data_IF_221982258550
#
_entry.id   IF_221982258550
#
_cell.length_a   1.000
_cell.length_b   1.000
_cell.length_c   1.000
_cell.angle_alpha   90.00
_cell.angle_beta   90.00
_cell.angle_gamma   90.00
#
_symmetry.space_group_name_H-M   'P 1'
#
loop_
_entity.id
_entity.type
_entity.pdbx_description
1 polymer ?
#
# COMPACT_ATOMS: atom_id res chain seq x y z
N UNK A 1 15.32 -23.35 19.17
CA UNK A 1 15.06 -22.72 17.67
C UNK A 1 14.80 -21.37 17.98
N UNK A 2 13.96 -20.87 18.23
CA UNK A 2 13.01 -19.86 17.98
C UNK A 2 13.77 -18.39 18.67
N UNK A 3 14.87 -18.66 19.81
CA UNK A 3 15.86 -17.91 19.98
C UNK A 3 16.92 -17.19 18.74
N UNK A 4 17.52 -18.34 18.48
CA UNK A 4 18.28 -18.59 17.19
C UNK A 4 17.84 -17.04 15.91
N UNK A 5 16.43 -17.30 15.22
CA UNK A 5 15.29 -16.81 15.18
C UNK A 5 15.22 -15.36 15.50
N UNK A 6 14.90 -15.01 16.92
CA UNK A 6 15.12 -14.16 17.22
C UNK A 6 16.50 -13.35 17.25
N UNK A 7 17.84 -14.07 17.24
CA UNK A 7 19.17 -13.62 17.25
C UNK A 7 19.24 -13.16 15.99
N UNK A 8 18.57 -13.84 15.17
CA UNK A 8 18.85 -13.06 13.26
C UNK A 8 18.40 -11.97 13.08
N UNK A 9 16.76 -12.18 13.33
CA UNK A 9 15.87 -10.77 12.95
C UNK A 9 16.33 -9.78 13.93
N UNK A 10 17.00 -9.37 15.19
CA UNK A 10 17.66 -8.86 15.94
C UNK A 10 18.95 -7.83 15.03
N UNK A 11 19.80 -9.09 14.47
CA UNK A 11 21.04 -8.81 13.81
C UNK A 11 20.69 -7.79 12.46
N UNK A 12 19.26 -8.28 11.86
CA UNK A 12 19.08 -7.83 10.67
C UNK A 12 18.10 -6.55 11.04
N UNK A 13 17.81 -5.92 12.14
CA UNK A 13 17.11 -4.55 12.72
C UNK A 13 18.37 -3.56 13.06
N UNK A 14 19.26 -4.28 13.53
CA UNK A 14 20.20 -3.43 14.05
C UNK A 14 21.22 -2.90 12.67
N UNK A 15 21.43 -3.81 12.00
CA UNK A 15 21.91 -3.33 10.58
C UNK A 15 21.49 -2.16 9.82
N UNK A 16 22.77 -1.63 9.44
CA UNK A 16 22.44 -0.01 8.66
C UNK A 16 21.90 0.12 7.56
N UNK A 17 21.17 -0.96 6.54
CA UNK A 17 20.80 -0.75 5.37
C UNK A 17 18.95 -0.45 5.41
N UNK A 18 18.46 0.44 4.00
CA UNK A 18 17.59 0.98 4.18
C UNK A 18 16.53 -0.05 4.59
N UNK A 19 15.17 0.28 5.02
CA UNK A 19 14.11 -0.57 5.11
C UNK A 19 13.75 -1.77 4.29
N UNK A 20 13.91 -1.74 2.38
CA UNK A 20 13.54 -2.17 1.84
C UNK A 20 14.47 -3.45 1.79
N UNK A 21 15.86 -3.37 2.04
CA UNK A 21 17.19 -4.08 1.83
C UNK A 21 16.95 -4.48 2.83
N UNK A 22 16.23 -4.48 4.42
CA UNK A 22 16.59 -5.45 5.26
C UNK A 22 15.27 -6.81 4.83
N UNK A 23 13.82 -6.30 4.10
CA UNK A 23 13.19 -7.22 3.89
C UNK A 23 13.75 -7.96 2.86
N UNK A 24 14.19 -7.28 2.08
CA UNK A 24 15.16 -8.04 0.62
C UNK A 24 15.91 -9.49 1.67
N UNK A 25 16.69 -9.01 2.31
CA UNK A 25 17.85 -9.66 3.30
C UNK A 25 17.25 -11.07 3.80
N UNK A 26 15.69 -10.43 4.44
CA UNK A 26 14.99 -11.42 5.20
C UNK A 26 13.90 -12.69 4.17
N UNK A 27 13.60 -12.34 2.99
CA UNK A 27 13.10 -12.89 1.74
C UNK A 27 14.26 -14.20 1.46
N UNK A 28 15.55 -13.19 0.71
CA UNK A 28 16.32 -13.73 0.15
C UNK A 28 17.31 -15.00 0.70
N UNK A 29 17.64 -14.47 2.21
CA UNK A 29 18.75 -14.96 2.69
C UNK A 29 18.28 -15.97 4.21
N UNK A 30 16.93 -15.23 4.76
CA UNK A 30 17.01 -15.63 6.30
C UNK A 30 16.06 -16.54 6.18
N UNK A 31 14.49 -16.61 5.33
CA UNK A 31 13.94 -17.20 5.11
C UNK A 31 14.05 -18.69 4.54
N UNK A 32 15.34 -18.97 3.01
CA UNK A 32 15.87 -19.76 2.90
C UNK A 32 16.60 -20.69 3.64
N UNK A 33 17.51 -20.25 4.49
CA UNK A 33 18.35 -20.73 5.81
C UNK A 33 17.22 -21.33 6.68
N UNK A 34 16.58 -20.69 7.17
CA UNK A 34 15.75 -21.11 8.51
C UNK A 34 14.83 -22.56 7.89
N UNK A 35 14.08 -22.70 6.39
CA UNK A 35 13.70 -23.46 5.74
C UNK A 35 14.50 -24.95 6.02
N UNK A 36 15.68 -24.37 5.38
CA UNK A 36 16.66 -25.95 5.21
C UNK A 36 17.28 -26.38 6.49
N UNK A 37 16.84 -25.11 7.90
CA UNK A 37 17.00 -25.86 9.19
C UNK A 37 16.10 -26.39 9.72
N UNK A 38 14.87 -25.71 9.31
CA UNK A 38 13.37 -26.66 9.97
C UNK A 38 13.30 -27.79 9.58
N UNK A 39 13.40 -27.99 8.05
CA UNK A 39 13.18 -29.33 7.59
C UNK A 39 13.82 -30.21 7.84
N UNK A 40 15.22 -29.94 8.09
CA UNK A 40 16.49 -30.69 8.97
C UNK A 40 16.34 -30.76 10.33
N UNK A 41 15.80 -30.40 10.57
CA UNK A 41 15.77 -30.24 12.39
C UNK A 41 14.87 -30.60 13.19
N UNK A 42 13.16 -31.36 12.32
CA UNK A 42 12.42 -31.72 12.81
C UNK A 42 11.66 -31.22 14.24
N UNK A 43 11.71 -29.96 14.23
CA UNK A 43 10.98 -29.11 14.87
C UNK A 43 9.74 -29.37 15.46
N UNK A 44 9.33 -29.22 16.65
CA UNK A 44 8.27 -29.76 17.47
C UNK A 44 7.19 -29.14 16.68
N UNK A 45 5.78 -29.08 17.25
CA UNK A 45 4.35 -28.57 16.50
C UNK A 45 4.55 -27.25 17.01
N UNK A 46 3.50 -26.43 15.89
CA UNK A 46 4.03 -25.21 15.91
C UNK A 46 4.86 -24.23 16.12
N UNK A 47 6.18 -24.75 15.97
CA UNK A 47 7.61 -24.24 16.19
C UNK A 47 7.60 -23.13 14.95
N UNK A 48 7.57 -23.68 13.34
CA UNK A 48 7.65 -23.21 12.36
C UNK A 48 6.42 -21.90 11.71
N UNK A 49 5.08 -21.57 12.64
CA UNK A 49 3.87 -20.93 12.61
C UNK A 49 4.62 -19.36 13.28
N UNK A 50 5.11 -19.80 14.73
CA UNK A 50 5.62 -19.29 15.79
C UNK A 50 7.03 -18.15 15.03
N UNK A 51 8.10 -18.78 14.32
CA UNK A 51 9.34 -18.30 13.76
C UNK A 51 8.18 -17.51 12.56
N UNK A 52 7.30 -18.25 12.01
CA UNK A 52 6.76 -16.41 10.71
C UNK A 52 6.02 -15.81 11.65
N UNK A 53 5.09 -15.68 12.70
CA UNK A 53 4.91 -14.36 13.33
C UNK A 53 5.94 -13.91 13.83
N UNK A 54 7.23 -14.18 14.16
CA UNK A 54 7.98 -13.43 14.42
C UNK A 54 8.82 -12.82 13.46
N UNK A 55 8.83 -13.66 12.18
CA UNK A 55 9.23 -12.47 11.22
C UNK A 55 8.64 -11.72 10.61
N UNK A 56 6.80 -11.98 10.64
CA UNK A 56 6.04 -10.82 10.22
C UNK A 56 6.27 -9.71 11.39
N UNK A 57 6.02 -9.89 12.27
CA UNK A 57 6.23 -8.89 13.30
C UNK A 57 7.61 -8.11 13.51
N UNK A 58 8.91 -8.49 12.59
CA UNK A 58 10.09 -7.88 12.65
C UNK A 58 9.72 -6.74 11.34
N UNK A 59 9.23 -7.84 10.28
CA UNK A 59 9.19 -7.00 9.23
C UNK A 59 7.83 -5.84 8.99
N UNK A 60 6.93 -6.01 10.05
CA UNK A 60 5.82 -4.60 10.32
C UNK A 60 6.78 -3.83 11.17
N UNK A 61 7.40 -4.02 11.97
CA UNK A 61 8.25 -2.90 12.90
C UNK A 61 9.27 -2.35 11.68
N UNK A 62 9.90 -2.69 10.95
CA UNK A 62 10.76 -2.65 9.73
C UNK A 62 9.88 -1.28 8.99
N UNK A 63 8.93 -2.02 8.79
CA UNK A 63 7.42 -0.66 7.81
C UNK A 63 7.44 0.43 8.47
N UNK A 64 7.63 0.11 9.83
CA UNK A 64 6.54 1.17 10.64
C UNK A 64 4.68 0.90 10.45
N UNK A 65 4.91 0.06 10.07
CA UNK A 65 3.28 -0.47 9.99
C UNK A 65 2.80 -0.84 11.37
N UNK A 66 1.24 -0.44 11.50
CA UNK A 66 0.93 -0.94 12.74
C UNK A 66 0.76 -2.18 12.74
N UNK A 67 0.94 -2.99 14.44
CA UNK A 67 1.35 -4.41 14.31
C UNK A 67 0.56 -5.29 14.17
N UNK A 68 -0.97 -4.57 14.66
CA UNK A 68 -2.27 -5.35 14.63
C UNK A 68 -3.02 -5.47 13.23
N UNK A 69 -3.00 -4.73 12.69
CA UNK A 69 -4.29 -4.09 11.88
C UNK A 69 -3.91 -4.56 10.63
N UNK A 70 -2.48 -4.92 9.82
CA UNK A 70 -1.82 -5.32 8.94
C UNK A 70 -2.08 -6.85 8.37
N UNK A 71 -3.47 -7.28 7.05
CA UNK A 71 -3.45 -8.76 7.18
C UNK A 71 -2.36 -9.34 6.76
N UNK A 72 -2.09 -10.38 7.14
CA UNK A 72 -1.13 -11.46 7.12
C UNK A 72 -0.93 -11.96 5.78
N UNK A 73 -2.46 -12.12 5.13
CA UNK A 73 -1.55 -12.66 3.71
C UNK A 73 -0.67 -11.65 2.90
N UNK A 74 -0.93 -10.29 2.78
CA UNK A 74 -0.10 -9.38 2.11
C UNK A 74 1.34 -9.90 2.47
N UNK A 75 1.66 -10.24 3.15
CA UNK A 75 3.71 -10.69 3.48
C UNK A 75 3.28 -11.66 2.40
N UNK A 76 2.97 -12.86 2.18
CA UNK A 76 3.12 -14.13 1.74
C UNK A 76 2.70 -13.82 0.25
N UNK A 77 1.66 -12.95 -0.36
CA UNK A 77 1.34 -12.61 -1.60
C UNK A 77 2.51 -12.31 -2.40
N UNK A 78 2.75 -12.82 -4.00
CA UNK A 78 3.85 -12.65 -4.74
C UNK A 78 4.24 -10.75 -5.20
N UNK A 79 5.03 -9.92 -5.21
CA UNK A 79 5.57 -9.19 -5.52
C UNK A 79 4.46 -8.71 -7.00
N UNK A 80 4.81 -9.33 -7.73
CA UNK A 80 4.17 -9.18 -9.07
C UNK A 80 2.77 -8.74 -8.54
N UNK A 81 2.03 -9.33 -7.54
CA UNK A 81 0.58 -9.17 -7.71
C UNK A 81 0.13 -7.70 -6.49
N UNK A 82 1.11 -7.40 -5.73
CA UNK A 82 1.08 -6.20 -4.73
C UNK A 82 1.66 -6.58 -3.11
N UNK A 83 2.50 -8.10 -2.91
CA UNK A 83 2.64 -8.38 -1.50
C UNK A 83 4.22 -8.14 -1.43
N UNK A 84 4.59 -8.81 -0.39
CA UNK A 84 6.15 -8.65 -0.38
C UNK A 84 6.82 -9.88 -0.82
N UNK A 85 6.10 -11.10 -1.21
CA UNK A 85 6.85 -12.64 -1.35
C UNK A 85 7.55 -13.09 -0.40
N UNK A 86 7.36 -13.05 0.91
CA UNK A 86 7.67 -13.81 1.67
C UNK A 86 7.35 -15.22 1.57
N UNK A 87 7.79 -16.27 1.70
CA UNK A 87 7.25 -17.61 2.13
C UNK A 87 7.24 -17.65 3.43
N UNK A 88 6.41 -18.23 3.83
CA UNK A 88 5.26 -19.21 4.83
C UNK A 88 6.19 -20.52 5.33
N UNK A 89 7.03 -20.24 6.57
CA UNK A 89 7.91 -21.07 7.10
C UNK A 89 6.84 -22.40 7.52
N UNK A 90 5.89 -22.46 7.83
CA UNK A 90 4.85 -23.51 8.19
C UNK A 90 4.38 -23.86 6.87
N UNK A 91 4.16 -23.58 6.25
CA UNK A 91 3.71 -23.89 4.29
C UNK A 91 4.95 -24.68 3.75
N UNK A 92 6.57 -23.74 4.24
CA UNK A 92 7.15 -24.45 3.40
C UNK A 92 7.92 -25.40 4.18
N UNK A 93 8.29 -25.53 5.16
CA UNK A 93 8.36 -26.81 6.19
C UNK A 93 7.73 -28.37 5.87
N UNK A 94 6.58 -27.82 5.29
CA UNK A 94 5.06 -29.42 5.39
C UNK A 94 5.23 -29.62 4.44
N UNK A 95 5.22 -28.36 2.72
CA UNK A 95 5.53 -29.37 1.35
C UNK A 95 6.94 -29.58 1.40
N UNK A 96 7.67 -28.87 1.46
CA UNK A 96 9.25 -29.57 2.03
C UNK A 96 9.39 -30.73 2.54
N UNK A 97 9.27 -31.34 3.38
CA UNK A 97 9.04 -32.33 3.80
C UNK A 97 8.18 -33.50 3.23
N UNK A 98 7.20 -33.15 2.46
CA UNK A 98 6.45 -34.13 1.73
C UNK A 98 6.87 -34.27 0.29
N UNK A 99 7.67 -33.04 -0.27
CA UNK A 99 8.05 -33.52 -1.27
C UNK A 99 9.91 -33.93 -1.35
N UNK A 100 10.49 -34.07 0.01
CA UNK A 100 11.48 -35.01 0.40
C UNK A 100 10.69 -36.59 1.04
N UNK A 101 9.40 -36.83 1.46
CA UNK A 101 9.41 -38.25 1.48
C UNK A 101 9.00 -38.75 -0.43
N UNK A 102 8.91 -38.09 -0.67
CA UNK A 102 8.58 -38.38 -2.42
C UNK A 102 9.87 -38.84 -3.00
N UNK A 103 10.78 -37.98 -2.83
CA UNK A 103 12.28 -38.26 -3.13
C UNK A 103 12.54 -39.59 -2.88
N UNK A 104 12.34 -39.25 -1.44
CA UNK A 104 12.81 -40.80 -0.45
C UNK A 104 12.18 -42.31 -0.80
N UNK A 105 11.29 -42.30 -1.26
CA UNK A 105 10.28 -43.11 -1.91
C UNK A 105 10.60 -43.46 -3.45
N UNK A 106 11.47 -42.81 -4.23
CA UNK A 106 11.79 -42.76 -5.28
C UNK A 106 12.80 -43.35 -5.90
N UNK A 107 13.81 -43.17 -4.79
CA UNK A 107 14.88 -43.44 -4.75
C UNK A 107 15.48 -44.83 -4.97
N UNK A 108 16.97 -45.35 -5.93
CA UNK A 108 17.04 -46.73 -5.97
C UNK A 108 17.28 -47.57 -4.65
N UNK A 109 18.07 -47.00 -3.88
CA UNK A 109 18.85 -47.44 -3.12
C UNK A 109 17.93 -48.29 -1.84
N UNK A 110 17.86 -48.91 -1.61
CA UNK A 110 16.90 -49.92 -0.79
C UNK A 110 17.20 -49.68 0.86
N UNK A 111 18.25 -49.24 1.37
CA UNK A 111 18.33 -48.74 2.60
C UNK A 111 17.83 -47.68 3.56
N UNK A 112 17.42 -46.70 1.81
CA UNK A 112 17.08 -45.50 1.91
C UNK A 112 15.09 -45.24 1.97
N UNK A 113 14.72 -46.53 0.96
CA UNK A 113 13.47 -46.65 0.83
C UNK A 113 12.58 -47.61 2.09
N UNK A 114 13.94 -48.48 2.71
CA UNK A 114 13.26 -48.92 4.14
C UNK A 114 13.33 -47.73 5.18
N UNK A 115 13.86 -47.08 5.04
CA UNK A 115 13.95 -46.29 6.15
C UNK A 115 13.03 -45.04 5.77
N UNK A 116 12.28 -44.78 4.58
CA UNK A 116 11.43 -43.51 4.02
C UNK A 116 9.89 -45.01 4.07
N UNK A 117 9.74 -45.83 5.01
CA UNK A 117 8.86 -46.35 4.95
C UNK A 117 8.90 -47.17 6.32
N UNK A 118 9.65 -46.39 7.77
CA UNK A 118 9.34 -46.46 8.79
C UNK A 118 8.09 -45.94 9.47
N UNK A 119 7.37 -46.80 10.38
CA UNK A 119 6.24 -46.38 11.22
C UNK A 119 6.19 -44.34 11.34
N UNK A 120 6.81 -44.17 11.75
CA UNK A 120 7.40 -42.43 12.52
C UNK A 120 6.88 -41.41 11.07
N UNK A 121 7.67 -42.03 9.96
CA UNK A 121 8.24 -41.33 8.48
C UNK A 121 6.67 -41.12 8.41
N UNK A 122 6.04 -42.69 7.78
CA UNK A 122 4.35 -42.84 7.49
C UNK A 122 3.53 -42.17 8.45
N UNK A 123 3.16 -42.04 9.04
CA UNK A 123 2.23 -41.51 10.39
C UNK A 123 2.32 -39.69 10.07
N UNK A 124 3.92 -39.24 9.88
CA UNK A 124 4.34 -37.95 9.77
C UNK A 124 3.98 -37.29 8.33
N UNK A 125 4.40 -38.38 7.02
CA UNK A 125 4.07 -38.21 6.21
C UNK A 125 2.18 -37.83 6.18
N UNK A 126 1.67 -38.81 6.37
CA UNK A 126 0.23 -39.14 6.56
C UNK A 126 -0.48 -37.56 6.85
N UNK A 127 0.24 -37.25 8.11
CA UNK A 127 -0.99 -36.34 8.88
C UNK A 127 -0.61 -34.92 8.45
N UNK A 128 1.46 -34.53 7.60
CA UNK A 128 0.85 -33.61 6.55
C UNK A 128 0.07 -33.75 5.39
N UNK A 129 0.26 -34.46 4.92
CA UNK A 129 -0.30 -35.00 3.79
C UNK A 129 -1.91 -34.51 3.97
N UNK A 130 -2.46 -35.43 4.78
CA UNK A 130 -4.27 -34.59 5.44
C UNK A 130 -4.00 -32.93 5.95
N UNK A 131 -3.25 -32.45 6.60
CA UNK A 131 -2.82 -31.14 6.83
C UNK A 131 -3.13 -30.18 5.70
N UNK A 132 -2.05 -30.55 4.25
CA UNK A 132 -2.56 -29.49 3.30
C UNK A 132 -2.97 -30.40 1.96
N UNK A 133 -4.38 -31.40 2.15
CA UNK A 133 -5.19 -31.79 1.60
C UNK A 133 -3.89 -32.25 -0.03
N UNK A 134 -3.06 -33.19 0.22
CA UNK A 134 -2.25 -33.74 -0.88
C UNK A 134 -3.06 -34.88 -0.45
N UNK A 135 -3.54 -35.19 -1.46
CA UNK A 135 -3.88 -37.04 -1.97
C UNK A 135 -3.06 -37.95 -2.48
N UNK A 136 -2.52 -37.52 -3.44
CA UNK A 136 -1.11 -38.56 -4.14
C UNK A 136 0.10 -37.63 -3.40
N UNK A 137 1.47 -38.40 -3.38
CA UNK A 137 2.44 -37.89 -3.29
C UNK A 137 3.45 -38.06 -4.81
N UNK A 138 2.82 -37.07 -5.64
CA UNK A 138 3.44 -36.89 -7.11
C UNK A 138 3.70 -35.54 -6.87
N UNK A 139 4.80 -34.82 -8.12
CA UNK A 139 5.23 -33.37 -8.20
C UNK A 139 3.82 -32.48 -8.27
N UNK A 140 3.07 -33.12 -8.80
CA UNK A 140 1.43 -32.94 -9.50
C UNK A 140 0.69 -32.60 -8.18
N UNK A 141 0.42 -33.74 -7.32
CA UNK A 141 -0.17 -33.66 -6.29
C UNK A 141 0.20 -32.97 -4.99
N UNK A 142 1.68 -32.20 -5.04
CA UNK A 142 2.10 -31.36 -4.49
C UNK A 142 2.02 -30.04 -4.68
N UNK A 143 2.28 -29.83 -5.83
CA UNK A 143 1.90 -28.75 -6.31
C UNK A 143 0.33 -27.90 -6.52
N UNK A 144 -0.14 -28.47 -6.94
CA UNK A 144 -1.99 -28.15 -6.60
C UNK A 144 -2.37 -28.09 -5.08
N UNK A 145 -1.89 -28.39 -4.19
CA UNK A 145 -2.69 -27.52 -3.03
C UNK A 145 -1.40 -26.46 -2.74
N UNK A 146 -0.04 -26.23 -2.79
CA UNK A 146 0.82 -25.50 -3.10
C UNK A 146 -0.14 -24.18 -3.39
N UNK A 147 -0.45 -24.40 -4.59
CA UNK A 147 -1.40 -23.34 -5.05
C UNK A 147 -2.60 -22.98 -4.76
N UNK A 148 -3.33 -23.91 -4.54
CA UNK A 148 -4.72 -23.39 -3.92
C UNK A 148 -4.40 -23.08 -2.24
N UNK A 149 -3.14 -22.56 -1.42
CA UNK A 149 -2.85 -22.31 -0.55
C UNK A 149 -2.29 -21.16 -0.60
N UNK A 150 -1.79 -20.55 -2.25
CA UNK A 150 -1.96 -19.28 -2.67
C UNK A 150 -2.81 -18.55 -2.53
N UNK A 151 -3.94 -19.41 -3.15
CA UNK A 151 -4.97 -18.76 -3.93
C UNK A 151 -6.16 -18.29 -2.64
N UNK A 152 -5.94 -19.24 -1.71
CA UNK A 152 -6.27 -18.46 -0.34
C UNK A 152 -5.81 -17.77 0.49
N UNK A 153 -4.56 -17.09 0.31
CA UNK A 153 -4.02 -15.93 0.51
C UNK A 153 -4.57 -14.76 -0.21
N UNK A 154 -4.73 -14.71 -1.17
CA UNK A 154 -5.17 -13.65 -2.20
C UNK A 154 -6.78 -14.04 -2.24
N UNK A 155 -7.75 -14.70 -1.48
CA UNK A 155 -9.31 -14.71 -1.50
C UNK A 155 -9.00 -13.53 0.08
N UNK A 156 -8.67 -14.39 0.89
CA UNK A 156 -8.27 -13.51 2.68
C UNK A 156 -7.90 -11.89 2.43
N UNK A 157 -6.83 -11.90 1.66
CA UNK A 157 -6.55 -10.48 1.34
C UNK A 157 -7.36 -9.58 0.50
N UNK A 158 -8.21 -10.17 -0.33
CA UNK A 158 -9.20 -9.45 -1.24
C UNK A 158 -10.72 -8.85 -0.07
N UNK A 159 -10.62 -10.15 0.23
CA UNK A 159 -12.02 -10.15 1.95
C UNK A 159 -11.67 -8.67 2.29
N UNK A 160 -10.50 -8.26 2.61
CA UNK A 160 -10.16 -6.99 3.47
C UNK A 160 -10.01 -5.53 2.94
N UNK A 161 -10.31 -4.91 3.49
CA UNK A 161 -10.62 -3.25 3.06
C UNK A 161 -9.21 -3.00 2.52
N UNK A 162 -7.88 -3.65 3.10
CA UNK A 162 -7.02 -3.33 2.58
C UNK A 162 -6.74 -3.63 0.89
N UNK A 163 -7.13 -4.92 0.58
CA UNK A 163 -6.74 -5.54 -0.89
C UNK A 163 -8.18 -4.97 -1.33
N UNK A 164 -8.73 -3.50 -0.92
CA UNK A 164 -9.28 -3.29 -2.09
C UNK A 164 -8.65 -2.36 -3.19
N UNK A 165 -9.02 -3.05 -4.94
CA UNK A 165 -8.51 -2.59 -5.77
C UNK A 165 -6.99 -3.14 -5.60
N UNK A 166 -6.86 -4.24 -5.36
CA UNK A 166 -5.69 -5.24 -5.24
C UNK A 166 -5.07 -5.59 -6.58
N UNK A 167 -6.43 -5.73 -7.34
CA UNK A 167 -6.46 -6.56 -9.16
C UNK A 167 -5.79 -5.62 -9.91
N UNK A 168 -5.89 -4.39 -9.70
CA UNK A 168 -5.72 -3.09 -10.66
C UNK A 168 -3.93 -3.27 -10.65
N UNK A 169 -3.11 -3.72 -9.59
CA UNK A 169 -1.70 -3.89 -9.92
C UNK A 169 -1.20 -5.31 -10.58
N UNK A 170 -1.75 -5.77 -11.18
CA UNK A 170 -1.95 -7.03 -12.03
C UNK A 170 -0.78 -6.73 -12.99
N UNK A 171 -0.06 -5.60 -13.67
CA UNK A 171 0.89 -5.12 -14.69
C UNK A 171 2.27 -4.91 -13.24
N UNK A 172 3.19 -5.81 -13.73
CA UNK A 172 4.30 -5.75 -13.18
C UNK A 172 5.17 -4.83 -13.08
N UNK A 173 4.63 -3.62 -13.90
CA UNK A 173 5.39 -2.52 -13.70
C UNK A 173 5.09 -1.59 -12.46
N UNK A 174 4.22 -1.94 -12.45
CA UNK A 174 3.06 -1.65 -10.86
C UNK A 174 3.85 -1.59 -9.75
N UNK A 175 4.54 -2.71 -9.83
CA UNK A 175 5.20 -3.56 -8.57
C UNK A 175 6.74 -3.53 -8.55
N UNK A 176 7.79 -2.64 -9.82
CA UNK A 176 8.88 -2.81 -9.61
C UNK A 176 9.22 -2.15 -8.82
N UNK A 177 9.49 -1.07 -7.91
CA UNK A 177 9.50 -0.75 -6.65
C UNK A 177 9.77 -0.83 -5.68
N UNK A 178 9.21 -2.82 -5.37
CA UNK A 178 8.96 -3.59 -4.10
C UNK A 178 10.26 -3.99 -4.67
N UNK A 179 11.09 -4.42 -5.20
CA UNK A 179 12.03 -4.90 -5.67
C UNK A 179 13.43 -4.04 -5.87
N UNK A 180 14.08 -3.97 -5.17
CA UNK A 180 15.20 -2.86 -5.00
C UNK A 180 15.10 -1.70 -4.49
N UNK A 181 16.09 -0.51 -5.16
CA UNK A 181 16.66 0.64 -4.45
C UNK A 181 15.91 1.95 -4.91
N UNK A 182 14.51 1.90 -5.90
CA UNK A 182 14.35 2.21 -6.76
C UNK A 182 13.39 4.24 -5.76
N UNK A 183 13.15 3.83 -4.48
CA UNK A 183 12.89 4.48 -3.63
C UNK A 183 13.84 5.15 -2.23
N UNK A 184 13.71 5.85 -1.77
CA UNK A 184 14.03 6.05 -0.38
C UNK A 184 13.40 5.25 0.81
N UNK A 185 14.05 4.92 1.87
CA UNK A 185 13.21 4.23 2.72
C UNK A 185 12.55 4.80 3.23
N UNK A 186 12.30 6.21 3.32
CA UNK A 186 11.02 6.67 3.74
C UNK A 186 9.86 6.65 2.81
N UNK A 187 10.14 6.87 0.85
CA UNK A 187 9.16 6.81 0.87
C UNK A 187 8.56 5.23 0.20
N UNK A 188 9.72 4.37 0.36
CA UNK A 188 9.09 3.29 0.54
C UNK A 188 8.03 2.81 1.26
N UNK A 189 8.47 3.18 2.81
CA UNK A 189 7.47 3.05 3.98
C UNK A 189 6.51 3.81 3.23
N UNK A 190 6.41 5.01 2.82
CA UNK A 190 4.76 5.68 2.68
C UNK A 190 4.14 4.97 1.71
N UNK A 191 4.60 4.45 0.92
CA UNK A 191 4.29 3.72 -0.39
C UNK A 191 3.57 2.15 0.16
N UNK A 192 4.07 1.59 0.96
CA UNK A 192 3.62 0.10 1.37
C UNK A 192 2.24 0.89 2.38
N UNK A 193 2.16 2.05 3.24
CA UNK A 193 1.01 2.18 4.01
C UNK A 193 0.11 2.63 2.62
N UNK A 194 0.40 3.14 1.67
CA UNK A 194 -0.84 3.92 1.07
C UNK A 194 -1.50 2.56 0.52
N UNK A 195 -0.30 1.11 -0.28
CA UNK A 195 -0.90 0.62 -0.98
C UNK A 195 -1.75 -0.31 -0.08
N UNK A 196 -1.50 -0.64 0.99
CA UNK A 196 -2.49 -1.55 2.26
C UNK A 196 -3.05 -0.44 2.83
N UNK A 197 -3.48 0.49 2.25
CA UNK A 197 -4.02 1.61 3.29
C UNK A 197 -4.35 2.00 4.39
N UNK A 198 -2.75 1.67 4.97
CA UNK A 198 -2.67 1.84 6.59
C UNK A 198 -1.81 3.61 7.04
N UNK A 199 -2.14 4.38 5.86
CA UNK A 199 -1.68 5.76 6.22
C UNK A 199 -2.83 6.20 7.16
N UNK A 200 -2.27 6.63 8.29
CA UNK A 200 -2.76 6.77 9.28
C UNK A 200 -4.27 8.45 9.27
N UNK A 201 -4.95 8.27 8.43
CA UNK A 201 -6.30 9.30 8.20
C UNK A 201 -7.33 8.49 9.62
N UNK A 202 -7.99 9.65 9.48
CA UNK A 202 -9.44 9.59 10.54
C UNK A 202 -9.87 8.59 10.46
N UNK A 203 -10.04 7.95 9.23
CA UNK A 203 -11.39 6.77 8.96
C UNK A 203 -10.03 5.30 9.50
N UNK A 204 -9.32 5.43 8.97
CA UNK A 204 -7.94 4.23 9.05
C UNK A 204 -8.21 4.12 11.22
N UNK A 205 -7.64 5.48 11.53
CA UNK A 205 -7.75 5.57 13.04
C UNK A 205 -8.99 5.12 14.00
N UNK A 206 -9.98 5.32 13.48
CA UNK A 206 -11.42 5.38 14.45
C UNK A 206 -11.51 3.97 13.54
N UNK A 207 -11.28 3.07 12.81
CA UNK A 207 -12.34 1.61 11.87
C UNK A 207 -12.43 0.96 13.41
N UNK A 208 -13.25 0.92 12.59
CA UNK A 208 -13.65 -0.41 14.10
C UNK A 208 -14.17 0.38 15.47
N UNK A 209 -14.23 1.51 15.62
CA UNK A 209 -14.21 2.10 16.70
C UNK A 209 -15.86 3.44 16.80
N UNK A 210 -15.72 3.75 14.99
CA UNK A 210 -16.61 5.18 14.93
C UNK A 210 -18.10 3.99 14.19
N UNK A 211 -19.30 5.04 14.54
CA UNK A 211 -20.47 4.36 13.96
C UNK A 211 -20.22 4.97 12.40
N UNK A 212 -21.08 4.42 11.43
CA UNK A 212 -21.01 5.13 10.19
C UNK A 212 -21.97 6.56 10.28
N UNK A 213 -20.95 7.33 9.74
CA UNK A 213 -21.70 8.81 9.78
C UNK A 213 -20.80 9.86 11.08
N UNK A 214 -20.75 8.93 12.05
CA UNK A 214 -19.61 9.59 12.41
C UNK A 214 -18.75 10.80 12.43
N UNK A 215 -19.30 11.80 12.90
CA UNK A 215 -18.33 13.24 12.71
C UNK A 215 -16.42 13.28 12.64
N UNK A 216 -16.40 12.29 13.69
CA UNK A 216 -14.66 12.41 13.98
C UNK A 216 -13.91 11.50 12.75
N UNK A 217 -14.65 10.82 11.80
CA UNK A 217 -14.27 9.97 10.40
C UNK A 217 -14.24 11.40 9.41
N UNK A 218 -14.77 12.09 9.39
CA UNK A 218 -14.85 13.49 8.37
C UNK A 218 -13.35 14.28 8.13
N UNK A 219 -13.20 14.30 7.09
CA UNK A 219 -12.00 14.97 6.37
C UNK A 219 -11.71 16.49 7.75
N UNK A 220 -10.57 16.69 8.25
CA UNK A 220 -10.22 17.57 9.42
C UNK A 220 -10.43 19.09 8.21
N UNK A 221 -10.25 19.12 7.28
CA UNK A 221 -10.08 20.23 6.64
C UNK A 221 -11.45 20.96 5.59
N UNK A 222 -11.91 19.88 5.17
CA UNK A 222 -13.05 20.18 4.09
C UNK A 222 -14.23 19.79 4.81
N UNK A 223 -14.21 18.73 5.53
CA UNK A 223 -15.10 17.37 5.75
C UNK A 223 -16.41 18.59 6.58
N UNK A 224 -16.86 19.20 6.89
CA UNK A 224 -17.68 20.12 7.52
C UNK A 224 -18.17 20.85 6.21
N UNK A 225 -17.72 20.96 5.01
CA UNK A 225 -18.75 21.62 3.65
C UNK A 225 -18.96 20.52 2.82
N UNK A 226 -18.13 18.71 2.91
CA UNK A 226 -17.94 18.21 2.03
C UNK A 226 -18.52 16.78 2.22
N UNK A 227 -18.80 17.29 3.73
CA UNK A 227 -19.60 15.32 4.40
C UNK A 227 -18.51 14.46 4.48
N UNK A 228 -17.33 14.81 3.72
CA UNK A 228 -16.22 13.54 2.77
C UNK A 228 -15.65 13.09 4.12
N UNK A 229 -15.46 11.56 4.36
CA UNK A 229 -14.50 10.88 5.21
C UNK A 229 -12.89 11.13 4.93
N UNK A 230 -12.11 11.24 6.07
CA UNK A 230 -10.80 11.56 5.87
C UNK A 230 -10.60 9.69 5.53
N UNK A 231 -10.73 9.81 4.05
CA UNK A 231 -9.67 8.56 3.58
C UNK A 231 -8.84 8.75 2.62
N UNK A 232 -7.64 8.14 2.58
CA UNK A 232 -6.61 7.89 1.63
C UNK A 232 -7.25 8.40 -0.18
N UNK A 233 -8.42 8.00 -0.09
CA UNK A 233 -9.08 8.43 -1.26
C UNK A 233 -9.46 9.53 -1.49
N UNK A 234 -9.97 10.16 -0.73
CA UNK A 234 -10.52 11.57 -0.75
C UNK A 234 -9.63 12.48 -0.95
N UNK A 235 -8.44 12.60 0.33
CA UNK A 235 -7.49 12.97 0.31
C UNK A 235 -6.42 13.45 -1.28
N UNK A 236 -6.59 12.22 -1.74
CA UNK A 236 -5.51 11.99 -3.03
C UNK A 236 -6.49 12.37 -4.20
N UNK A 237 -7.70 12.30 -4.55
CA UNK A 237 -8.51 12.58 -5.64
C UNK A 237 -9.35 13.75 -5.36
N UNK A 238 -10.13 14.08 -4.20
CA UNK A 238 -10.84 15.26 -4.01
C UNK A 238 -11.21 16.16 -3.12
N UNK A 239 -10.65 16.16 -2.26
CA UNK A 239 -10.04 17.08 -1.31
C UNK A 239 -9.89 18.39 -1.50
N UNK A 240 -10.63 19.23 -1.16
CA UNK A 240 -10.30 21.19 -2.08
C UNK A 240 -8.99 21.39 -1.20
N UNK A 241 -8.84 20.80 -0.32
CA UNK A 241 -7.58 21.33 0.52
C UNK A 241 -6.37 20.82 0.06
N UNK A 242 -6.19 19.52 -0.50
CA UNK A 242 -5.06 19.21 -1.38
C UNK A 242 -5.56 19.47 -2.85
N UNK A 243 -6.46 20.43 -3.57
CA UNK A 243 -6.27 20.26 -5.21
C UNK A 243 -5.64 20.64 -5.67
N UNK A 244 -4.63 21.88 -5.30
CA UNK A 244 -3.39 21.94 -6.12
C UNK A 244 -2.13 21.16 -6.33
N UNK A 245 -2.23 20.16 -5.10
CA UNK A 245 -1.22 19.26 -5.00
C UNK A 245 -1.61 17.75 -6.29
N UNK A 246 -3.16 17.31 -6.23
CA UNK A 246 -3.68 16.95 -6.96
C UNK A 246 -3.06 17.14 -8.57
N UNK A 247 -3.33 18.15 -9.01
CA UNK A 247 -3.16 18.95 -10.04
C UNK A 247 -1.33 18.44 -10.18
N UNK A 248 -0.97 19.08 -9.21
CA UNK A 248 0.25 19.29 -9.61
C UNK A 248 1.19 17.57 -9.70
N UNK A 249 0.46 16.83 -9.19
CA UNK A 249 0.57 15.11 -9.26
C UNK A 249 0.61 15.10 -11.06
N UNK A 250 -0.52 15.42 -11.15
CA UNK A 250 -1.51 15.03 -12.89
C UNK A 250 -0.12 15.82 -13.52
N UNK A 251 0.05 17.36 -13.51
CA UNK A 251 0.99 17.19 -14.81
C UNK A 251 2.44 17.12 -14.86
N UNK A 252 2.96 16.37 -13.29
CA UNK A 252 4.24 16.28 -13.65
C UNK A 252 4.31 14.67 -14.13
N UNK A 253 3.40 13.89 -14.22
CA UNK A 253 3.18 12.61 -14.97
C UNK A 253 2.67 13.10 -16.82
N UNK A 254 2.18 14.34 -16.86
CA UNK A 254 1.40 14.67 -18.42
C UNK A 254 3.18 15.12 -18.84
N UNK A 255 3.69 16.10 -18.21
CA UNK A 255 5.11 16.35 -18.67
C UNK A 255 6.23 15.48 -18.78
N UNK A 256 6.30 14.31 -18.09
CA UNK A 256 6.99 13.16 -18.37
C UNK A 256 6.76 12.52 -19.41
N UNK A 257 5.62 12.16 -19.98
CA UNK A 257 4.82 11.37 -21.36
C UNK A 257 5.21 12.23 -21.99
N UNK A 258 4.80 13.43 -22.24
CA UNK A 258 5.25 14.31 -23.55
C UNK A 258 6.85 14.10 -23.68
N UNK A 259 7.55 14.40 -22.57
CA UNK A 259 8.47 14.32 -22.60
C UNK A 259 9.36 12.79 -23.97
N UNK A 260 8.58 11.88 -23.29
CA UNK A 260 8.83 10.62 -23.75
C UNK A 260 8.38 10.27 -24.70
N UNK A 261 7.45 11.18 -25.37
CA UNK A 261 6.70 11.07 -26.76
C UNK A 261 7.74 11.87 -27.80
N UNK A 262 8.05 12.89 -27.46
CA UNK A 262 8.92 13.45 -27.78
C UNK A 262 10.50 12.81 -28.43
N UNK A 263 11.00 12.09 -27.31
CA UNK A 263 11.85 11.36 -27.82
C UNK A 263 11.74 10.29 -28.56
N UNK A 264 10.40 10.09 -28.60
CA UNK A 264 9.89 8.39 -29.59
C UNK A 264 9.65 9.36 -30.89
N UNK A 265 9.86 10.94 -30.95
CA UNK A 265 9.66 11.35 -32.66
C UNK A 265 8.06 11.94 -32.72
N UNK A 266 7.38 11.99 -31.59
CA UNK A 266 6.29 12.53 -32.36
C UNK A 266 6.12 13.89 -31.67
N UNK A 267 5.65 14.96 -32.58
CA UNK A 267 5.11 16.31 -32.31
C UNK A 267 4.30 16.39 -31.21
N UNK A 268 4.42 17.19 -30.09
CA UNK A 268 3.49 16.80 -28.63
C UNK A 268 2.76 18.31 -29.12
N UNK A 269 1.53 18.65 -28.65
CA UNK A 269 0.87 19.79 -27.99
C UNK A 269 0.64 19.77 -26.55
N UNK A 270 1.23 20.67 -25.59
CA UNK A 270 0.81 20.48 -24.09
C UNK A 270 -1.03 21.25 -23.53
N UNK A 271 -1.50 20.79 -22.98
CA UNK A 271 -3.13 21.40 -23.02
C UNK A 271 -3.58 22.31 -23.57
N UNK A 272 -3.43 21.93 -25.38
CA UNK A 272 -4.36 22.71 -26.05
C UNK A 272 -5.94 22.65 -25.71
N UNK A 273 -6.33 24.18 -25.93
CA UNK A 273 -7.94 24.29 -25.62
C UNK A 273 -8.17 24.60 -27.02
N UNK A 274 -9.26 23.41 -27.43
CA UNK A 274 -10.34 22.94 -28.54
C UNK A 274 -11.47 23.52 -28.38
N UNK A 275 -12.36 24.16 -29.35
CA UNK A 275 -13.61 24.69 -29.12
C UNK A 275 -14.29 23.70 -30.29
N UNK A 276 -15.24 22.63 -30.12
CA UNK A 276 -15.90 22.46 -30.80
C UNK A 276 -17.53 21.93 -30.11
N UNK A 277 -18.74 21.88 -31.53
CA UNK A 277 -20.18 22.29 -31.29
C UNK A 277 -20.19 22.93 -29.83
N UNK A 278 -19.73 23.94 -30.10
CA UNK A 278 -20.04 25.16 -28.75
C UNK A 278 -19.71 24.39 -27.36
N UNK A 279 -19.31 23.57 -27.13
CA UNK A 279 -18.36 22.95 -25.66
C UNK A 279 -16.56 23.23 -26.22
N UNK A 280 -16.27 23.37 -24.62
CA UNK A 280 -14.54 23.58 -24.65
C UNK A 280 -14.00 22.24 -24.29
N UNK A 281 -13.15 21.68 -24.90
CA UNK A 281 -12.38 20.49 -24.44
C UNK A 281 -10.73 21.20 -24.60
N UNK A 282 -10.44 20.55 -23.36
CA UNK A 282 -9.28 20.46 -22.60
C UNK A 282 -8.36 19.11 -22.98
N UNK A 283 -8.08 18.01 -23.81
CA UNK A 283 -7.00 16.82 -23.74
C UNK A 283 -5.95 17.65 -23.50
N UNK A 284 -4.77 16.59 -22.46
CA UNK A 284 -4.16 16.64 -21.91
C UNK A 284 -2.66 17.07 -22.68
N UNK A 285 -2.93 16.10 -24.35
CA UNK A 285 -1.73 16.11 -25.28
C UNK A 285 -2.29 15.79 -26.64
N UNK A 286 -1.88 16.51 -27.40
CA UNK A 286 -2.58 15.98 -29.07
C UNK A 286 -1.25 15.66 -29.98
N UNK A 287 -1.16 14.89 -30.01
CA UNK A 287 -0.06 13.77 -30.05
C UNK A 287 -0.15 13.24 -31.70
N UNK A 288 1.02 13.50 -32.44
CA UNK A 288 1.32 13.87 -33.97
C UNK A 288 2.40 12.80 -34.65
N UNK A 289 2.37 11.78 -35.38
CA UNK A 289 3.45 10.92 -35.57
C UNK A 289 3.09 10.82 -37.17
N UNK A 290 3.50 10.29 -38.32
CA UNK A 290 3.35 9.62 -39.26
C UNK A 290 2.18 9.84 -40.34
N UNK A 291 1.58 11.19 -40.41
CA UNK A 291 0.45 11.13 -40.56
C UNK A 291 -0.52 11.07 -39.68
N UNK A 292 -0.19 10.53 -38.26
CA UNK A 292 -1.40 10.03 -37.39
C UNK A 292 -1.42 11.15 -36.50
N UNK A 293 -2.87 11.02 -35.79
CA UNK A 293 -2.79 12.22 -34.39
C UNK A 293 -3.41 11.65 -33.58
N UNK A 294 -3.74 11.89 -32.14
CA UNK A 294 -4.09 11.65 -30.85
C UNK A 294 -4.63 12.41 -30.21
N UNK A 295 -5.74 12.93 -29.68
CA UNK A 295 -6.25 13.18 -28.54
C UNK A 295 -5.78 12.00 -27.15
N UNK A 296 -4.86 12.57 -26.00
CA UNK A 296 -4.50 12.06 -25.76
C UNK A 296 -4.75 12.70 -23.98
N UNK A 297 -5.15 11.80 -22.96
CA UNK A 297 -5.27 12.47 -21.71
C UNK A 297 -4.69 11.31 -20.55
N UNK A 298 -4.22 11.61 -19.58
CA UNK A 298 -3.64 11.51 -18.50
C UNK A 298 -4.71 11.18 -17.06
N UNK A 299 -5.13 10.01 -16.44
CA UNK A 299 -6.26 10.39 -15.66
C UNK A 299 -5.25 9.78 -14.30
N UNK A 300 -5.49 10.19 -12.95
CA UNK A 300 -5.39 9.13 -11.78
C UNK A 300 -6.45 8.98 -10.72
N UNK A 301 -6.81 8.01 -10.72
CA UNK A 301 -7.82 7.62 -10.28
C UNK A 301 -7.41 6.96 -9.19
N UNK A 302 -8.43 6.72 -7.86
CA UNK A 302 -8.17 5.79 -6.84
C UNK A 302 -8.48 4.75 -7.41
N UNK A 303 -7.91 3.55 -6.65
CA UNK A 303 -7.34 2.39 -7.32
C UNK A 303 -8.85 1.76 -6.44
N UNK A 304 -9.74 1.16 -7.21
CA UNK A 304 -10.97 0.19 -6.56
C UNK A 304 -11.21 -0.95 -7.93
N UNK A 305 -12.77 -1.38 -7.74
CA UNK A 305 -12.98 -2.53 -8.69
C UNK A 305 -13.23 -2.04 -10.38
N UNK A 306 -12.15 -2.45 -10.98
CA UNK A 306 -12.58 -1.57 -12.35
C UNK A 306 -12.44 0.12 -12.72
N UNK A 307 -11.86 0.61 -12.07
CA UNK A 307 -11.60 1.86 -12.16
C UNK A 307 -11.01 2.60 -13.09
N UNK A 308 -9.36 1.77 -13.19
CA UNK A 308 -8.69 2.17 -14.34
C UNK A 308 -9.38 2.28 -15.91
N UNK A 309 -9.91 0.85 -15.78
CA UNK A 309 -10.26 0.36 -17.44
C UNK A 309 -11.85 1.24 -17.59
N UNK A 310 -12.58 1.52 -16.76
CA UNK A 310 -13.69 2.32 -16.54
C UNK A 310 -12.92 3.94 -17.10
N UNK A 311 -12.38 4.49 -16.64
CA UNK A 311 -11.83 6.14 -16.27
C UNK A 311 -11.15 6.55 -18.46
N UNK A 312 -10.23 4.94 -18.55
CA UNK A 312 -9.80 4.95 -19.42
C UNK A 312 -10.70 5.19 -20.70
N UNK A 313 -11.83 4.61 -20.68
CA UNK A 313 -12.49 4.43 -21.95
C UNK A 313 -13.77 6.11 -21.60
N UNK A 314 -14.19 6.17 -20.92
CA UNK A 314 -14.57 7.78 -20.47
C UNK A 314 -13.91 8.35 -20.84
N UNK A 315 -12.58 8.41 -20.63
CA UNK A 315 -11.61 9.61 -21.34
C UNK A 315 -11.71 9.56 -23.01
N UNK A 316 -11.31 8.27 -23.45
CA UNK A 316 -11.44 7.82 -25.18
C UNK A 316 -12.50 8.56 -25.50
N UNK A 317 -14.02 8.47 -24.80
CA UNK A 317 -14.85 8.97 -25.43
C UNK A 317 -15.42 10.29 -25.26
N UNK A 318 -14.53 10.71 -24.46
CA UNK A 318 -14.68 12.25 -24.17
C UNK A 318 -14.40 13.03 -25.65
N UNK A 319 -12.90 12.84 -25.84
CA UNK A 319 -12.35 13.53 -26.95
C UNK A 319 -13.27 12.87 -28.45
N UNK A 320 -13.61 11.60 -28.49
CA UNK A 320 -14.35 10.74 -30.17
C UNK A 320 -14.72 12.18 -30.60
N UNK A 321 -15.17 13.11 -30.31
CA UNK A 321 -16.06 14.18 -31.38
C UNK A 321 -14.82 15.25 -32.28
N UNK A 322 -13.74 15.36 -31.24
CA UNK A 322 -12.52 16.21 -31.66
C UNK A 322 -12.19 15.75 -33.41
N UNK A 323 -12.59 14.41 -33.99
CA UNK A 323 -12.03 14.12 -35.03
C UNK A 323 -11.39 14.66 -35.89
N UNK A 324 -12.76 15.72 -36.36
CA UNK A 324 -12.57 16.47 -37.54
C UNK A 324 -11.59 17.94 -37.19
N UNK A 325 -11.97 18.62 -36.15
CA UNK A 325 -11.21 19.48 -35.78
C UNK A 325 -10.00 19.23 -35.71
N UNK A 326 -9.62 18.52 -34.89
CA UNK A 326 -8.15 18.23 -34.77
C UNK A 326 -7.08 17.67 -36.15
N UNK A 327 -8.04 16.48 -37.15
CA UNK A 327 -6.87 16.40 -38.35
C UNK A 327 -6.92 17.88 -39.25
N UNK A 328 -8.21 18.40 -39.24
CA UNK A 328 -7.82 20.01 -39.75
C UNK A 328 -6.56 20.51 -39.35
N UNK A 329 -6.49 20.88 -37.85
CA UNK A 329 -5.97 21.66 -37.12
C UNK A 329 -3.95 21.32 -37.33
N UNK A 330 -4.04 19.70 -37.30
CA UNK A 330 -2.56 19.21 -37.54
C UNK A 330 -2.32 19.12 -38.63
N UNK A 331 -3.61 19.02 -40.07
CA UNK A 331 -3.18 17.97 -41.39
C UNK A 331 -2.75 16.60 -41.46
N UNK A 332 -3.29 16.11 -40.63
CA UNK A 332 -2.92 14.21 -39.91
C UNK A 332 -4.44 14.16 -40.45
N UNK A 333 -4.10 12.53 -41.34
CA UNK A 333 -5.02 11.98 -42.00
C UNK A 333 -6.30 10.86 -41.29
N UNK A 334 -5.19 10.41 -40.06
CA UNK A 334 -5.97 9.44 -39.14
C UNK A 334 -5.96 10.34 -37.72
N UNK A 335 -7.26 10.00 -36.88
CA UNK A 335 -7.40 10.51 -36.21
C UNK A 335 -7.72 9.45 -34.96
N UNK A 336 -7.12 9.53 -34.14
CA UNK A 336 -7.53 8.22 -32.57
C UNK A 336 -7.48 8.77 -31.37
N UNK A 337 -8.09 8.41 -30.14
CA UNK A 337 -8.32 9.10 -28.76
C UNK A 337 -7.60 7.84 -28.22
N UNK A 338 -6.69 8.41 -26.68
CA UNK A 338 -5.82 7.22 -26.02
C UNK A 338 -6.17 8.34 -24.93
N UNK A 339 -5.99 7.10 -23.62
CA UNK A 339 -6.04 7.64 -22.47
C UNK A 339 -4.92 6.74 -21.81
N UNK A 340 -3.80 7.63 -21.04
CA UNK A 340 -2.95 6.28 -19.75
C UNK A 340 -3.63 6.89 -18.63
N UNK A 341 -4.01 5.85 -17.71
CA UNK A 341 -4.20 5.43 -16.31
C UNK A 341 -3.23 5.30 -15.83
N UNK A 342 -3.30 5.46 -14.74
CA UNK A 342 -2.25 5.56 -13.81
C UNK A 342 -3.01 5.32 -12.18
N UNK A 343 -3.32 4.60 -11.71
CA UNK A 343 -3.89 4.61 -10.25
C UNK A 343 -3.29 5.43 -9.32
N UNK A 344 -3.67 5.66 -8.30
CA UNK A 344 -3.48 7.45 -7.44
C UNK A 344 -2.15 6.52 -6.16
N UNK A 345 -2.28 4.65 -6.37
CA UNK A 345 -1.69 4.12 -5.55
C UNK A 345 -0.53 3.82 -6.65
N UNK A 346 -0.14 3.91 -7.70
CA UNK A 346 0.66 3.63 -8.49
C UNK A 346 0.36 2.45 -9.52
N UNK A 347 -0.52 1.84 -9.67
CA UNK A 347 -1.23 1.03 -10.49
C UNK A 347 -1.20 0.88 -12.10
N UNK A 348 -0.32 0.52 -12.85
CA UNK A 348 -0.84 0.68 -14.50
C UNK A 348 -2.07 0.01 -15.27
N UNK A 349 -2.46 0.96 -15.92
CA UNK A 349 -3.79 0.04 -16.30
C UNK A 349 -3.45 -0.57 -17.94
N UNK A 350 -3.71 -1.51 -17.90
CA UNK A 350 -3.76 -2.49 -18.86
C UNK A 350 -3.90 -1.92 -20.33
N UNK A 351 -5.06 -1.22 -20.55
CA UNK A 351 -5.79 -0.61 -21.43
C UNK A 351 -4.89 0.69 -21.89
N UNK A 352 -3.83 1.27 -21.53
CA UNK A 352 -2.90 1.42 -21.33
C UNK A 352 -1.42 1.46 -22.76
N UNK A 353 -1.63 0.05 -22.55
CA UNK A 353 -1.12 -0.62 -23.96
C UNK A 353 -1.15 -1.20 -24.91
N UNK A 354 -2.97 -0.88 -24.78
CA UNK A 354 -4.34 -0.83 -26.50
C UNK A 354 -3.60 0.41 -27.00
N UNK A 355 -4.16 1.92 -25.90
CA UNK A 355 -3.30 3.18 -26.40
C UNK A 355 -2.09 3.19 -27.26
N UNK A 356 -1.23 2.79 -26.44
CA UNK A 356 0.05 2.84 -26.92
C UNK A 356 0.54 2.13 -28.17
N UNK A 357 -0.22 0.77 -28.37
CA UNK A 357 -0.05 -0.33 -29.50
C UNK A 357 -0.76 0.44 -30.95
N UNK A 358 -1.68 1.17 -30.47
CA UNK A 358 -2.47 1.88 -31.53
C UNK A 358 -1.47 3.29 -32.18
N UNK A 359 -1.10 3.77 -31.11
CA UNK A 359 -0.35 5.02 -31.43
C UNK A 359 0.93 4.55 -32.25
N UNK A 360 1.58 3.01 -32.50
CA UNK A 360 3.09 2.86 -32.93
C UNK A 360 3.95 2.97 -31.44
N UNK A 361 3.55 3.44 -30.84
CA UNK A 361 4.43 4.05 -29.15
C UNK A 361 4.80 2.68 -28.48
N UNK A 362 6.17 2.05 -28.92
CA UNK A 362 6.58 1.60 -27.62
C UNK A 362 7.70 2.45 -26.28
N UNK A 363 6.98 1.76 -25.46
CA UNK A 363 7.38 2.37 -24.39
C UNK A 363 8.35 1.44 -23.45
N UNK A 364 9.50 1.42 -23.16
CA UNK A 364 10.00 0.46 -21.83
C UNK A 364 8.98 0.14 -20.95
N UNK A 365 9.28 -1.18 -20.41
CA UNK A 365 9.08 -1.52 -18.96
C UNK A 365 9.70 -0.30 -17.64
N UNK A 366 10.51 -0.09 -17.77
CA UNK A 366 11.27 0.47 -17.02
C UNK A 366 10.44 2.40 -17.11
N UNK A 367 10.49 2.72 -18.15
CA UNK A 367 9.80 3.80 -18.23
C UNK A 367 8.20 4.11 -17.82
N UNK A 368 7.41 3.12 -18.15
CA UNK A 368 5.59 2.46 -17.09
C UNK A 368 6.04 2.13 -15.78
N UNK A 369 7.76 1.47 -15.14
CA UNK A 369 7.52 1.70 -14.17
C UNK A 369 8.10 3.13 -13.14
N UNK A 370 9.21 3.99 -14.06
CA UNK A 370 9.19 5.11 -13.66
C UNK A 370 8.03 5.86 -13.28
N UNK A 371 7.02 5.90 -14.21
CA UNK A 371 5.57 6.80 -14.31
C UNK A 371 4.68 6.23 -12.91
N UNK A 372 4.74 5.08 -12.96
CA UNK A 372 4.00 4.18 -11.88
C UNK A 372 4.69 4.79 -10.26
N UNK A 373 5.71 4.94 -10.04
CA UNK A 373 6.61 5.67 -9.23
C UNK A 373 5.97 6.81 -8.64
N UNK A 374 6.70 7.83 -9.84
CA UNK A 374 6.09 8.83 -9.91
C UNK A 374 4.57 9.48 -9.52
N UNK A 375 3.49 9.07 -9.68
CA UNK A 375 2.37 9.28 -9.55
C UNK A 375 2.56 8.91 -7.96
N UNK A 376 2.92 7.54 -7.47
CA UNK A 376 2.73 6.97 -6.05
C UNK A 376 3.67 8.33 -5.34
N UNK A 377 4.80 8.19 -5.42
CA UNK A 377 5.50 9.30 -4.61
C UNK A 377 4.70 10.25 -4.31
N UNK A 378 4.52 11.21 -5.55
CA UNK A 378 3.77 12.36 -5.45
C UNK A 378 2.32 12.44 -4.80
N UNK A 379 1.61 11.19 -5.17
CA UNK A 379 0.59 10.80 -4.03
C UNK A 379 1.06 10.50 -2.19
N UNK A 380 2.57 9.82 -2.01
CA UNK A 380 2.77 10.61 -0.52
C UNK A 380 3.12 11.44 -0.35
N UNK A 381 4.05 12.69 -1.23
CA UNK A 381 4.37 13.44 -0.84
C UNK A 381 2.81 14.97 -0.40
N UNK A 382 1.34 14.71 -1.39
CA UNK A 382 0.99 14.86 -0.94
C UNK A 382 -0.25 14.56 0.65
N UNK A 383 -0.28 13.31 0.78
CA UNK A 383 -0.35 12.91 1.74
C UNK A 383 0.23 13.46 2.96
N UNK A 384 1.54 13.21 2.84
CA UNK A 384 2.37 14.01 4.15
C UNK A 384 2.37 15.33 4.38
N UNK A 385 2.11 16.12 3.41
CA UNK A 385 1.35 17.49 3.33
C UNK A 385 0.14 17.30 3.97
N UNK A 386 -0.47 16.81 3.64
CA UNK A 386 -1.94 17.42 4.24
C UNK A 386 -1.91 16.81 5.86
N UNK A 387 -1.08 15.93 6.29
CA UNK A 387 -1.06 15.28 7.67
C UNK A 387 -0.16 16.27 8.61
N UNK A 388 1.14 16.75 7.85
CA UNK A 388 1.70 17.59 8.95
C UNK A 388 1.37 19.23 8.69
N UNK A 389 -0.10 19.59 8.21
CA UNK A 389 -0.17 20.88 8.02
C UNK A 389 -1.71 20.24 9.30
N UNK A 390 -2.01 19.19 9.76
CA UNK A 390 -2.84 18.96 10.52
C UNK A 390 -2.29 18.89 12.21
N UNK A 391 -0.80 18.71 12.00
CA UNK A 391 0.00 18.37 13.42
C UNK A 391 0.05 19.88 13.79
N UNK A 392 -0.04 20.70 12.74
CA UNK A 392 1.07 22.31 12.80
C UNK A 392 -0.80 22.64 13.65
N UNK A 393 -2.39 22.49 13.39
CA UNK A 393 -2.99 23.20 13.44
C UNK A 393 -3.97 22.39 15.06
N UNK A 394 -3.19 21.52 15.39
CA UNK A 394 -3.64 20.48 16.61
C UNK A 394 -2.85 21.35 18.00
N UNK A 395 -1.23 22.21 17.44
CA UNK A 395 -0.56 22.30 18.35
C UNK A 395 -1.04 23.83 18.93
N UNK A 396 -1.94 24.59 17.69
CA UNK A 396 -2.52 26.24 18.02
C UNK A 396 -3.73 25.68 18.66
N UNK A 397 -4.47 24.56 18.09
CA UNK A 397 -6.07 24.82 19.04
C UNK A 397 -5.50 24.58 20.50
N UNK A 398 -4.39 23.86 20.99
CA UNK A 398 -4.22 23.08 22.30
C UNK A 398 -3.64 24.94 23.24
N UNK A 399 -2.99 25.92 22.48
CA UNK A 399 -2.65 27.19 22.34
C UNK A 399 -3.72 27.59 23.03
N UNK A 400 -5.06 27.94 21.97
CA UNK A 400 -6.10 28.41 22.13
C UNK A 400 -7.10 28.29 23.56
N UNK A 401 -7.22 26.63 23.85
CA UNK A 401 -7.71 26.29 24.54
C UNK A 401 -7.31 26.32 26.28
N UNK A 402 -5.68 26.92 26.62
CA UNK A 402 -5.30 27.47 27.42
C UNK A 402 -4.98 29.15 27.54
N UNK A 403 -5.66 30.01 26.78
CA UNK A 403 -6.10 30.85 26.91
C UNK A 403 -7.48 31.43 27.40
N UNK A 404 -7.90 30.88 27.70
CA UNK A 404 -9.58 30.60 27.81
C UNK A 404 -10.38 29.87 29.29
N UNK A 405 -9.12 30.40 30.15
CA UNK A 405 -9.87 29.69 31.54
C UNK A 405 -9.60 30.84 32.79
N UNK A 406 -10.87 31.43 32.60
CA UNK A 406 -11.08 32.00 34.08
C UNK A 406 -9.97 33.70 34.78
N UNK A 407 -10.59 34.79 34.44
CA UNK A 407 -10.33 35.76 35.11
C UNK A 407 -12.42 35.55 35.88
N UNK A 408 -12.87 35.24 36.82
CA UNK A 408 -13.86 35.53 37.26
C UNK A 408 -14.27 35.77 38.95
N UNK A 409 -14.74 37.43 39.07
CA UNK A 409 -14.79 37.69 40.67
C UNK A 409 -15.76 37.46 41.09
N UNK A 410 -16.05 37.08 42.18
CA UNK A 410 -17.32 36.63 42.94
C UNK A 410 -18.34 37.91 42.99
N UNK A 411 -19.40 37.64 42.56
CA UNK A 411 -20.74 38.83 43.12
C UNK A 411 -21.51 38.63 44.68
N UNK A 412 -20.86 39.38 44.82
CA UNK A 412 -21.60 40.02 46.48
C UNK A 412 -23.42 39.33 46.51
N UNK A 413 -23.61 38.68 47.55
CA UNK A 413 -25.27 39.21 48.10
C UNK A 413 -25.13 39.24 49.42
N UNK A 414 -25.38 40.33 50.03
CA UNK A 414 -25.80 41.02 51.60
C UNK A 414 -26.82 40.12 52.19
N UNK A 415 -27.02 39.64 53.24
CA UNK A 415 -26.96 40.17 54.70
C UNK A 415 -26.06 40.13 55.91
N UNK A 416 -26.32 40.97 56.22
CA UNK A 416 -25.88 41.43 58.38
C UNK A 416 -26.58 40.52 59.43
N UNK A 417 -26.30 41.10 60.87
CA UNK A 417 -25.16 41.50 61.56
C UNK A 417 -24.15 40.62 62.27
N UNK A 418 -23.18 41.70 62.88
CA UNK A 418 -22.39 41.75 63.77
C UNK A 418 -22.89 41.85 65.42
N UNK A 419 -22.46 41.49 66.82
CA UNK A 419 -20.88 41.76 66.72
C UNK A 419 -19.98 41.07 67.59
N UNK A 420 -18.99 41.56 67.91
CA UNK A 420 -18.03 41.57 69.03
C UNK A 420 -17.11 40.75 69.10
N UNK A 421 -15.38 41.58 69.77
CA UNK A 421 -14.63 41.25 70.76
C UNK A 421 -13.36 40.58 70.31
N UNK A 422 -12.69 41.05 69.86
CA UNK A 422 -11.29 41.78 70.61
C UNK A 422 -10.49 40.36 71.55
N UNK A 423 -9.33 40.54 70.97
CA UNK A 423 -7.55 40.15 71.67
C UNK A 423 -7.05 39.21 71.03
N UNK A 424 -6.06 39.04 71.15
CA UNK A 424 -4.33 39.52 70.95
C UNK A 424 -3.86 37.98 71.58
N UNK A 425 -3.17 37.41 71.06
CA UNK A 425 -1.54 37.50 71.10
C UNK A 425 -1.44 35.97 72.13
N UNK A 426 -0.49 35.32 71.64
CA UNK A 426 0.95 34.81 71.98
C UNK A 426 1.05 33.44 71.81
N UNK A 427 2.98 33.70 71.28
CA UNK A 427 3.72 32.54 70.20
C UNK A 427 3.66 31.25 71.75
N UNK A 428 4.93 30.70 71.03
CA UNK A 428 5.19 29.01 71.51
C UNK A 428 4.51 28.38 71.38
N UNK A 429 5.26 27.03 71.16
CA UNK A 429 6.41 26.41 70.62
C UNK A 429 6.17 25.10 70.89
N UNK A 430 7.57 24.68 69.87
CA UNK A 430 8.29 22.85 70.20
C UNK A 430 7.26 21.98 70.39
N UNK A 431 7.38 20.61 69.59
CA UNK A 431 8.41 19.70 68.97
C UNK A 431 8.03 18.50 69.36
N UNK A 432 8.28 17.43 69.09
CA UNK A 432 8.86 16.06 69.45
C UNK A 432 7.76 15.24 69.29
N UNK A 433 8.31 13.81 68.92
CA UNK A 433 7.68 12.72 69.44
C UNK A 433 6.33 12.25 68.72
N UNK A 434 5.63 11.35 68.60
CA UNK A 434 6.39 9.80 67.82
C UNK A 434 5.76 8.84 66.58
#
# INVERSE_FOLDING_TARGET
MLRRVNEMLERVKGAAPKPQQKVQLIRTHLIPRLLCSFTNSNPTAGTAASADRMIRQAVKTLLLVPLSTISDSFFYLPMKEVGLGLQSLSEGVDFGMLNLYRRLSGRSDLAVRAAAELWFYQCRRSRLALKRDVVELTERGIAQPKAATLEHHRSLFAATYQGSGHREFAEACSNLWIDGDRMTGRSYIASIKARTSLVPTRLQTFRGRAETGDPRVLCLRCGHISGSPESLSHISQTCSFTHGLIVRRHDVVVKKLASAAEESGFAITVEPTLRHDGLTYKPDLIAVKGGKVWALDVAIPFESSDALARRHAEKCRKYQPLADLVRTITGAKEYGTGSIVIGARGAWCSRNDDTLRAMGWQISEKTKALLCVMTLERTNQLISWFMRSTDAVAFRGRMLHRGHESQVQPSTDRAQPSPRARRREISCGAAHST
#
